data_IF_095075186402
#
_entry.id   IF_095075186402
#
_cell.length_a   1.000
_cell.length_b   1.000
_cell.length_c   1.000
_cell.angle_alpha   90.00
_cell.angle_beta   90.00
_cell.angle_gamma   90.00
#
_symmetry.space_group_name_H-M   'P 1'
#
loop_
_entity.id
_entity.type
_entity.pdbx_description
1 polymer ?
#
# COMPACT_ATOMS: atom_id res chain seq x y z
N UNK A 1 14.57 -1.53 16.77
CA UNK A 1 14.59 -2.40 17.88
C UNK A 1 13.51 -2.93 18.94
N UNK A 2 13.23 -1.42 19.53
CA UNK A 2 11.83 -1.35 20.49
C UNK A 2 10.70 -1.71 19.59
N UNK A 3 10.13 -1.06 18.20
CA UNK A 3 9.13 -1.78 17.48
C UNK A 3 9.32 -2.98 17.48
N UNK A 4 10.17 -3.44 16.65
CA UNK A 4 10.26 -4.64 16.58
C UNK A 4 10.13 -5.50 17.68
N UNK A 5 10.66 -5.52 19.10
CA UNK A 5 10.70 -6.33 20.16
C UNK A 5 9.03 -6.02 20.77
N UNK A 6 8.73 -5.17 20.41
CA UNK A 6 6.65 -4.93 20.79
C UNK A 6 6.17 -5.59 19.56
N UNK A 7 6.13 -6.03 18.32
CA UNK A 7 5.87 -6.61 17.36
C UNK A 7 6.26 -8.22 17.67
N UNK A 8 7.28 -8.48 18.00
CA UNK A 8 7.77 -9.99 18.49
C UNK A 8 6.67 -10.42 19.71
N UNK A 9 6.61 -9.50 20.55
CA UNK A 9 5.85 -9.23 21.65
C UNK A 9 4.26 -10.01 21.61
N UNK A 10 3.58 -9.00 20.33
CA UNK A 10 2.33 -9.18 20.23
C UNK A 10 2.24 -10.19 19.24
N UNK A 11 3.36 -11.14 19.31
CA UNK A 11 3.08 -12.57 17.59
C UNK A 11 2.89 -11.75 16.56
N UNK A 12 3.45 -10.64 16.16
CA UNK A 12 2.87 -10.17 15.03
C UNK A 12 3.50 -11.47 13.47
N UNK A 13 2.46 -11.29 12.68
CA UNK A 13 3.16 -12.32 11.98
C UNK A 13 4.13 -11.89 10.35
N UNK A 14 3.99 -10.34 10.46
CA UNK A 14 4.82 -9.21 9.89
C UNK A 14 4.55 -8.17 10.28
N UNK A 15 5.44 -7.39 9.83
CA UNK A 15 5.74 -5.60 10.02
C UNK A 15 5.47 -4.94 8.63
N UNK A 16 4.14 -4.67 9.02
CA UNK A 16 3.40 -3.19 7.67
C UNK A 16 4.78 -2.53 7.96
N UNK A 17 4.98 -2.46 6.46
CA UNK A 17 6.09 -0.67 6.08
C UNK A 17 5.40 -0.33 5.00
N UNK A 18 5.09 1.10 5.02
CA UNK A 18 5.05 2.30 3.67
C UNK A 18 6.42 2.88 3.41
N UNK A 19 6.66 3.63 2.72
CA UNK A 19 7.56 4.20 2.14
C UNK A 19 6.80 6.14 2.35
N UNK A 20 6.90 6.56 3.41
CA UNK A 20 6.30 7.96 3.57
C UNK A 20 7.13 9.68 4.02
N UNK A 21 8.18 9.56 2.94
CA UNK A 21 8.99 10.40 3.08
C UNK A 21 8.17 11.11 2.37
N UNK A 22 8.09 12.45 2.40
CA UNK A 22 7.31 13.18 1.68
C UNK A 22 6.22 13.10 1.43
N UNK A 23 5.31 12.39 1.48
CA UNK A 23 4.12 11.75 1.58
C UNK A 23 2.99 13.33 1.51
N UNK A 24 2.34 12.84 1.04
CA UNK A 24 0.91 13.86 0.89
C UNK A 24 -0.24 13.57 1.97
N UNK A 25 -0.43 11.71 2.35
CA UNK A 25 -1.60 11.40 2.66
C UNK A 25 -1.96 12.43 3.91
N UNK A 26 -1.52 13.44 4.93
CA UNK A 26 -1.91 13.37 6.22
C UNK A 26 -1.93 15.19 5.52
N UNK A 27 -1.67 15.66 4.77
CA UNK A 27 -1.43 17.28 4.42
C UNK A 27 -3.10 17.31 3.66
N UNK A 28 -3.74 18.72 4.69
CA UNK A 28 -5.19 19.06 4.28
C UNK A 28 -5.01 19.73 2.81
N UNK A 29 -4.28 20.62 2.36
CA UNK A 29 -3.77 21.14 1.65
C UNK A 29 -3.07 20.72 0.11
N UNK A 30 -2.41 19.83 0.16
CA UNK A 30 -2.33 19.29 -0.96
C UNK A 30 -2.77 18.20 -1.75
N UNK A 31 -3.36 18.16 -2.68
CA UNK A 31 -4.30 16.94 -3.95
C UNK A 31 -3.35 16.14 -3.94
N UNK A 32 -4.29 14.87 -4.20
CA UNK A 32 -3.14 13.97 -4.19
C UNK A 32 -2.40 13.67 -5.70
N UNK A 33 -2.92 14.52 -7.09
CA UNK A 33 -2.22 14.30 -8.02
C UNK A 33 -0.58 15.13 -8.00
N UNK A 34 -0.41 15.73 -6.25
CA UNK A 34 0.83 16.62 -6.06
C UNK A 34 1.84 15.58 -5.60
N UNK A 35 1.15 13.98 -5.01
CA UNK A 35 2.13 13.40 -4.18
C UNK A 35 3.35 13.22 -4.46
N UNK A 36 4.23 12.55 -3.91
CA UNK A 36 5.74 12.47 -4.45
C UNK A 36 5.96 11.29 -5.36
N UNK A 37 6.82 11.92 -6.61
CA UNK A 37 7.16 10.28 -7.47
C UNK A 37 9.01 9.92 -7.30
N UNK A 38 8.88 9.15 -7.86
CA UNK A 38 10.43 8.40 -7.96
C UNK A 38 10.96 8.79 -8.61
N UNK A 39 12.02 9.57 -9.10
CA UNK A 39 12.94 9.23 -10.03
C UNK A 39 14.12 8.21 -10.32
N UNK A 40 14.47 7.83 -11.52
CA UNK A 40 15.15 6.41 -11.82
C UNK A 40 16.38 6.19 -10.74
N UNK A 41 17.37 7.81 -10.28
CA UNK A 41 18.33 7.29 -9.58
C UNK A 41 17.76 7.23 -8.17
N UNK A 42 16.99 8.01 -7.72
CA UNK A 42 15.97 7.41 -6.23
C UNK A 42 15.27 6.03 -5.96
N UNK A 43 14.72 6.22 -7.13
CA UNK A 43 14.22 4.47 -7.14
C UNK A 43 15.22 3.44 -7.01
N UNK A 44 16.46 3.31 -7.82
CA UNK A 44 17.69 2.45 -7.23
C UNK A 44 17.53 2.65 -6.21
N UNK A 45 18.47 3.59 -5.19
CA UNK A 45 18.41 3.83 -4.04
C UNK A 45 17.71 2.98 -3.04
N UNK A 46 16.11 3.14 -3.31
CA UNK A 46 15.28 2.59 -2.81
C UNK A 46 14.96 1.21 -2.61
N UNK A 47 15.27 0.63 -4.05
CA UNK A 47 15.19 -0.81 -4.21
C UNK A 47 16.53 -1.67 -3.26
N UNK A 48 17.45 -0.66 -3.42
CA UNK A 48 18.74 -1.45 -2.69
C UNK A 48 17.90 -1.00 -0.95
N UNK A 49 18.11 -0.16 -0.60
CA UNK A 49 17.67 -0.03 1.19
C UNK A 49 16.45 -0.74 2.01
N UNK A 50 15.43 -1.08 0.60
CA UNK A 50 14.41 -1.79 1.14
C UNK A 50 14.87 -3.15 0.89
N UNK A 51 15.53 -3.79 -0.16
CA UNK A 51 16.04 -5.47 0.38
C UNK A 51 16.74 -5.37 1.43
N UNK A 52 17.99 -4.67 1.69
CA UNK A 52 18.85 -4.95 3.16
C UNK A 52 17.75 -4.42 3.94
N UNK A 53 17.12 -3.68 4.16
CA UNK A 53 15.77 -3.89 5.65
C UNK A 53 15.50 -5.23 5.28
N UNK A 54 14.44 -5.17 4.18
CA UNK A 54 13.71 -6.85 4.23
C UNK A 54 14.63 -8.24 4.87
N UNK A 55 15.48 -8.00 4.03
CA UNK A 55 16.74 -9.10 4.76
C UNK A 55 17.00 -9.57 5.96
N UNK A 56 17.67 -8.04 6.62
CA UNK A 56 17.42 -8.12 8.12
C UNK A 56 16.70 -8.36 9.03
N UNK A 57 15.18 -7.94 8.50
CA UNK A 57 13.83 -8.15 8.79
C UNK A 57 13.11 -10.02 8.98
N UNK A 58 13.92 -10.58 7.78
CA UNK A 58 13.72 -11.69 7.78
C UNK A 58 14.60 -12.37 8.53
N UNK A 59 15.96 -11.92 9.30
CA UNK A 59 17.27 -12.92 9.78
C UNK A 59 16.78 -12.68 11.44
N UNK A 60 15.64 -11.69 12.02
CA UNK A 60 15.11 -11.10 12.90
C UNK A 60 13.42 -11.99 13.23
N UNK A 61 13.36 -13.00 12.04
CA UNK A 61 12.33 -13.64 11.89
C UNK A 61 10.87 -13.11 12.24
N UNK A 62 10.73 -11.57 11.59
CA UNK A 62 9.72 -11.02 11.46
C UNK A 62 9.64 -10.25 9.49
N UNK A 63 9.02 -10.75 8.99
CA UNK A 63 8.85 -10.57 7.59
C UNK A 63 8.43 -9.02 7.49
N UNK A 64 9.07 -8.27 6.43
CA UNK A 64 8.43 -6.82 6.04
C UNK A 64 7.66 -6.95 4.77
N UNK A 65 5.87 -6.68 5.22
CA UNK A 65 4.83 -6.37 4.11
C UNK A 65 5.07 -5.17 3.67
N UNK A 66 5.66 -5.02 2.72
CA UNK A 66 5.16 -3.28 1.71
C UNK A 66 3.77 -3.26 1.60
N UNK A 67 3.21 -2.14 1.97
CA UNK A 67 1.69 -1.64 1.94
C UNK A 67 2.04 -0.37 1.02
N UNK A 68 1.48 -0.63 -0.35
CA UNK A 68 1.44 0.51 -1.07
C UNK A 68 0.21 1.52 -0.57
N UNK A 69 0.02 2.97 -0.91
CA UNK A 69 -0.80 4.05 -0.01
C UNK A 69 -0.92 5.41 -0.66
N UNK A 70 -1.91 5.65 -0.74
CA UNK A 70 -2.65 7.18 -1.40
C UNK A 70 -1.35 8.12 -0.85
N UNK A 71 -1.30 9.05 -1.53
CA UNK A 71 0.11 9.86 -1.38
C UNK A 71 1.01 9.88 -0.97
N UNK A 72 1.70 8.44 -1.20
CA UNK A 72 2.73 8.28 -1.09
C UNK A 72 3.75 7.76 -2.28
N UNK A 73 4.85 7.60 -2.01
CA UNK A 73 5.49 7.15 -3.49
C UNK A 73 5.25 5.96 -4.12
N UNK A 74 5.06 4.98 -3.63
CA UNK A 74 4.12 3.53 -4.34
C UNK A 74 2.82 3.79 -3.84
N UNK A 75 2.14 4.10 -4.67
CA UNK A 75 0.63 4.18 -4.71
C UNK A 75 -0.33 2.97 -5.65
N UNK A 76 0.28 3.23 -7.01
CA UNK A 76 -0.66 2.64 -8.19
C UNK A 76 -0.26 1.26 -8.48
N UNK A 77 -1.37 0.78 -8.98
CA UNK A 77 -0.71 -0.99 -9.32
C UNK A 77 0.29 -1.21 -10.05
N UNK A 78 0.86 0.08 -11.20
CA UNK A 78 2.24 -0.25 -11.89
C UNK A 78 3.17 -0.13 -11.23
N UNK A 79 3.33 0.94 -10.03
CA UNK A 79 4.40 1.03 -9.25
C UNK A 79 4.34 -0.13 -8.09
N UNK A 80 3.24 -0.32 -7.80
CA UNK A 80 3.61 -1.79 -6.88
C UNK A 80 4.01 -2.87 -7.50
N UNK A 81 3.76 -3.08 -8.92
CA UNK A 81 3.99 -4.06 -9.74
C UNK A 81 5.73 -3.70 -9.90
N UNK A 82 5.87 -2.83 -10.16
CA UNK A 82 7.15 -2.47 -10.46
C UNK A 82 8.34 -2.54 -9.34
N UNK A 83 7.79 -2.19 -8.15
CA UNK A 83 8.41 -2.53 -6.31
C UNK A 83 8.79 -4.09 -6.59
N UNK A 84 7.52 -4.61 -6.50
CA UNK A 84 7.66 -5.90 -6.66
C UNK A 84 8.74 -6.57 -7.21
N UNK A 85 8.62 -6.45 -8.87
CA UNK A 85 9.57 -7.06 -9.54
C UNK A 85 10.70 -6.71 -9.66
N UNK A 86 11.17 -5.02 -8.85
CA UNK A 86 12.43 -4.61 -8.98
C UNK A 86 13.37 -5.59 -7.74
N UNK A 87 12.28 -6.15 -6.69
CA UNK A 87 13.19 -6.47 -5.20
C UNK A 87 12.98 -8.06 -5.05
N UNK A 88 13.84 -7.99 -4.04
CA UNK A 88 14.42 -9.38 -3.92
C UNK A 88 12.90 -10.14 -3.22
N UNK A 89 12.87 -11.56 -2.87
CA UNK A 89 12.38 -12.19 -2.35
C UNK A 89 11.78 -12.00 -0.74
N UNK A 90 12.61 -11.32 -0.09
CA UNK A 90 12.83 -11.13 1.31
C UNK A 90 11.35 -9.84 1.08
N UNK A 91 11.70 -9.13 0.13
CA UNK A 91 10.52 -7.53 0.20
C UNK A 91 8.91 -8.39 0.09
N UNK A 92 7.47 -8.97 0.90
CA UNK A 92 6.98 -9.02 0.97
C UNK A 92 5.76 -8.21 0.45
N UNK A 93 4.48 -8.67 0.04
CA UNK A 93 3.73 -7.55 -0.88
C UNK A 93 2.46 -7.84 0.75
N UNK A 94 1.77 -5.88 1.03
CA UNK A 94 0.47 -5.84 1.52
C UNK A 94 -0.38 -5.42 0.34
N UNK A 95 -1.57 -6.23 0.33
CA UNK A 95 -2.13 -5.32 -0.76
C UNK A 95 -3.43 -5.42 0.39
N UNK A 96 -3.44 -3.71 0.06
CA UNK A 96 -5.01 -2.77 0.69
C UNK A 96 -5.84 -2.45 -0.76
N UNK A 97 -7.23 -3.28 -0.40
CA UNK A 97 -8.19 -2.92 -1.43
C UNK A 97 -9.01 -1.88 -2.13
N UNK A 98 -9.07 -1.15 -0.81
CA UNK A 98 -9.37 0.10 -0.84
C UNK A 98 -8.53 1.71 -1.51
N UNK A 99 -6.89 1.05 -1.11
CA UNK A 99 -6.16 2.03 -1.60
C UNK A 99 -5.48 1.53 -2.87
N UNK A 100 -5.82 0.33 -3.19
CA UNK A 100 -5.62 -0.07 -4.51
C UNK A 100 -6.76 0.61 -5.62
N UNK A 101 -8.27 0.51 -5.37
CA UNK A 101 -9.15 1.09 -5.60
C UNK A 101 -9.53 2.60 -6.17
N UNK A 102 -8.88 3.25 -5.07
CA UNK A 102 -9.22 4.69 -4.85
C UNK A 102 -7.69 5.00 -5.90
N UNK A 103 -6.59 4.25 -5.70
CA UNK A 103 -5.39 4.47 -7.14
C UNK A 103 -6.16 4.13 -8.60
N UNK A 104 -7.66 3.79 -8.57
CA UNK A 104 -7.76 2.88 -9.61
C UNK A 104 -7.45 1.80 -10.76
N UNK A 105 -6.46 1.09 -9.51
CA UNK A 105 -6.20 -0.30 -9.82
C UNK A 105 -6.87 -1.35 -9.50
N UNK A 106 -6.10 -2.42 -9.54
CA UNK A 106 -6.66 -3.88 -9.83
C UNK A 106 -6.50 -4.87 -8.52
N UNK A 107 -6.59 -5.01 -7.56
CA UNK A 107 -6.33 -5.70 -6.42
C UNK A 107 -6.40 -6.98 -6.49
N UNK A 108 -7.11 -7.56 -7.67
CA UNK A 108 -7.20 -9.01 -7.94
C UNK A 108 -6.46 -9.69 -8.84
N UNK A 109 -6.40 -8.61 -9.90
CA UNK A 109 -4.83 -8.61 -10.63
C UNK A 109 -3.66 -8.75 -9.93
N UNK A 110 -3.37 -7.64 -9.04
CA UNK A 110 -1.70 -7.50 -8.51
C UNK A 110 -2.00 -8.77 -7.60
N UNK A 111 -2.88 -9.56 -6.90
CA UNK A 111 -2.72 -10.72 -6.09
C UNK A 111 -2.56 -11.79 -7.05
N UNK A 112 -2.96 -12.02 -8.18
CA UNK A 112 -2.73 -12.95 -8.68
C UNK A 112 -1.45 -13.51 -9.51
N UNK A 113 -1.00 -11.91 -9.87
CA UNK A 113 0.36 -11.74 -10.56
C UNK A 113 1.68 -12.17 -9.31
N UNK A 114 1.02 -12.06 -7.86
CA UNK A 114 2.47 -12.03 -7.35
C UNK A 114 2.02 -12.40 -6.03
N UNK A 115 1.24 -13.62 -6.04
CA UNK A 115 0.52 -14.66 -5.17
C UNK A 115 1.41 -15.23 -3.97
N UNK A 116 2.91 -15.49 -4.72
CA UNK A 116 4.32 -15.72 -4.03
C UNK A 116 4.61 -14.80 -2.83
N UNK A 117 4.46 -13.52 -3.07
CA UNK A 117 5.18 -12.21 -2.42
C UNK A 117 3.72 -11.74 -1.57
N UNK A 118 2.97 -12.49 -1.50
CA UNK A 118 1.51 -11.69 -0.55
C UNK A 118 1.44 -12.47 0.51
N UNK A 119 1.82 -11.25 1.61
CA UNK A 119 1.39 -12.04 3.07
C UNK A 119 0.88 -11.52 3.96
N UNK A 120 -0.07 -10.38 3.46
CA UNK A 120 -0.85 -9.24 4.69
C UNK A 120 -2.02 -8.80 3.55
N UNK A 121 -3.11 -8.03 3.84
CA UNK A 121 -4.10 -7.67 3.11
C UNK A 121 -4.71 -7.00 3.92
N UNK A 122 -5.21 -5.76 3.96
CA UNK A 122 -5.93 -5.03 4.35
C UNK A 122 -7.60 -4.92 3.52
N UNK A 123 -8.45 -5.19 4.31
CA UNK A 123 -9.99 -5.85 3.48
C UNK A 123 -10.28 -4.24 3.85
N UNK A 124 -10.83 -2.84 2.85
CA UNK A 124 -10.87 -1.68 3.09
C UNK A 124 -12.00 -1.78 1.93
N UNK A 125 -12.80 -1.46 2.31
CA UNK A 125 -14.18 -1.03 0.80
C UNK A 125 -14.06 0.39 0.37
N UNK A 126 -14.78 1.09 -0.32
CA UNK A 126 -14.49 2.01 -1.04
C UNK A 126 -16.36 2.93 -1.36
N UNK A 127 -16.87 3.70 -0.68
CA UNK A 127 -17.98 4.62 -1.17
C UNK A 127 -17.72 4.76 -2.23
N UNK A 128 -18.51 4.35 -3.67
CA UNK A 128 -18.09 5.01 -4.80
C UNK A 128 -18.35 6.34 -5.20
N UNK A 129 -19.40 6.82 -4.55
CA UNK A 129 -20.23 7.83 -4.68
C UNK A 129 -18.69 9.11 -4.50
N UNK A 130 -18.68 8.95 -2.87
CA UNK A 130 -17.68 10.04 -2.48
C UNK A 130 -15.87 9.67 -3.13
N UNK A 131 -15.46 8.67 -3.61
CA UNK A 131 -14.15 8.38 -4.69
C UNK A 131 -14.80 9.37 -5.73
N UNK A 132 -15.42 8.97 -6.94
CA UNK A 132 -16.00 9.67 -8.22
C UNK A 132 -15.66 11.15 -7.66
N UNK A 133 -15.95 11.44 -6.27
CA UNK A 133 -16.16 13.06 -6.17
C UNK A 133 -14.77 13.51 -5.62
N UNK A 134 -13.45 12.48 -5.29
CA UNK A 134 -12.73 13.02 -4.83
C UNK A 134 -11.73 12.84 -6.18
N UNK A 135 -11.64 12.19 -6.80
CA UNK A 135 -11.07 11.76 -8.19
C UNK A 135 -11.14 13.01 -8.83
N UNK A 136 -12.53 13.45 -9.10
CA UNK A 136 -13.30 14.96 -10.19
C UNK A 136 -12.37 15.92 -9.92
N UNK A 137 -12.32 16.19 -8.53
CA UNK A 137 -12.01 17.51 -7.92
C UNK A 137 -10.35 17.46 -7.30
N UNK A 138 -9.74 16.27 -7.44
CA UNK A 138 -8.20 16.22 -7.18
C UNK A 138 -8.13 16.63 -5.52
N UNK A 139 -9.12 15.87 -5.10
CA UNK A 139 -9.20 16.32 -3.40
C UNK A 139 -7.72 15.85 -2.72
N UNK A 140 -7.54 16.19 -1.73
CA UNK A 140 -6.42 15.88 -0.75
C UNK A 140 -7.04 14.81 -0.37
N UNK A 141 -6.10 13.37 -0.19
CA UNK A 141 -6.18 12.63 0.66
C UNK A 141 -7.31 12.40 2.13
N UNK A 142 -7.17 13.74 2.87
CA UNK A 142 -7.05 13.67 4.02
C UNK A 142 -8.66 14.13 4.24
N UNK A 143 -8.74 14.86 3.20
CA UNK A 143 -10.02 15.16 2.68
C UNK A 143 -11.37 14.50 2.18
N UNK A 144 -10.93 12.87 1.48
CA UNK A 144 -11.51 11.91 1.02
C UNK A 144 -12.11 10.85 2.16
N UNK A 145 -10.79 10.37 3.12
CA UNK A 145 -11.03 10.13 3.87
C UNK A 145 -11.39 10.74 4.85
N UNK A 146 -11.93 12.17 5.34
CA UNK A 146 -13.32 12.80 6.11
C UNK A 146 -14.35 12.47 5.85
N UNK A 147 -14.30 12.61 4.41
CA UNK A 147 -15.79 12.20 3.86
C UNK A 147 -16.28 11.32 3.51
N UNK A 148 -15.32 10.28 4.41
CA UNK A 148 -16.06 9.03 3.88
C UNK A 148 -15.48 7.66 3.28
N UNK A 149 -14.49 8.41 2.69
CA UNK A 149 -14.18 7.52 0.94
C UNK A 149 -14.51 5.96 1.52
N UNK A 150 -13.79 5.59 2.36
CA UNK A 150 -12.81 4.07 3.02
C UNK A 150 -14.16 3.83 4.02
N UNK A 151 -14.37 2.73 4.18
CA UNK A 151 -15.78 1.85 4.63
C UNK A 151 -15.42 0.13 4.81
N UNK A 152 -16.15 0.02 5.57
CA UNK A 152 -16.40 -1.56 6.03
C UNK A 152 -16.36 -2.73 4.79
N UNK A 153 -15.47 -3.90 4.90
CA UNK A 153 -15.85 -4.75 3.94
C UNK A 153 -17.59 -4.67 3.39
N UNK A 154 -18.28 -4.65 2.39
CA UNK A 154 -19.85 -5.44 1.95
C UNK A 154 -20.86 -3.38 2.18
N UNK A 155 -20.32 -2.36 2.83
CA UNK A 155 -20.66 -1.09 2.80
C UNK A 155 -20.27 -0.17 1.15
N UNK A 156 -19.22 -1.14 0.67
CA UNK A 156 -19.03 -0.03 -0.39
C UNK A 156 -19.11 -0.31 -1.64
N UNK A 157 -17.99 -0.18 -2.74
CA UNK A 157 -18.02 -1.18 -4.47
C UNK A 157 -17.36 -1.89 -4.46
N UNK A 158 -16.43 -2.70 -3.43
CA UNK A 158 -15.22 -4.01 -4.07
C UNK A 158 -16.14 -4.85 -3.73
N UNK A 159 -16.08 -5.76 -5.02
CA UNK A 159 -16.69 -7.05 -5.20
C UNK A 159 -15.45 -7.98 -4.32
N UNK A 160 -15.59 -8.30 -3.25
CA UNK A 160 -14.54 -9.38 -2.73
C UNK A 160 -14.24 -10.78 -3.25
N UNK A 161 -15.46 -11.30 -3.38
CA UNK A 161 -15.13 -13.14 -4.34
C UNK A 161 -14.39 -13.07 -5.19
N UNK A 162 -13.88 -12.17 -6.01
CA UNK A 162 -12.70 -13.02 -7.06
C UNK A 162 -11.28 -12.68 -6.54
N UNK A 163 -11.46 -11.44 -5.17
CA UNK A 163 -9.70 -11.47 -4.48
C UNK A 163 -9.90 -12.45 -3.36
N UNK A 164 -10.69 -12.89 -2.52
CA UNK A 164 -10.80 -13.94 -1.94
C UNK A 164 -10.50 -15.35 -2.32
N UNK A 165 -11.04 -15.90 -3.62
CA UNK A 165 -10.24 -16.84 -4.42
C UNK A 165 -8.80 -17.02 -4.83
N UNK A 166 -8.20 -15.82 -4.93
CA UNK A 166 -6.68 -15.98 -4.99
C UNK A 166 -5.92 -16.78 -4.19
#
# INVERSE_FOLDING_TARGET
>A
RKQLNLFKDCKAPCMVFAEVTDSVQGDPKVPLSKRPKLNEDVWKKFIFRINEISKMMIDEGMPLAYHHHMGTVIETENETARLIESTDDSVKLLIDTGHMLFAQGNSVKLAKNFSQRLIHVHCKDIRKNILDHSLKNDSTFRQAFLDGAFTVPGDGCIDYKPFLKV
#
